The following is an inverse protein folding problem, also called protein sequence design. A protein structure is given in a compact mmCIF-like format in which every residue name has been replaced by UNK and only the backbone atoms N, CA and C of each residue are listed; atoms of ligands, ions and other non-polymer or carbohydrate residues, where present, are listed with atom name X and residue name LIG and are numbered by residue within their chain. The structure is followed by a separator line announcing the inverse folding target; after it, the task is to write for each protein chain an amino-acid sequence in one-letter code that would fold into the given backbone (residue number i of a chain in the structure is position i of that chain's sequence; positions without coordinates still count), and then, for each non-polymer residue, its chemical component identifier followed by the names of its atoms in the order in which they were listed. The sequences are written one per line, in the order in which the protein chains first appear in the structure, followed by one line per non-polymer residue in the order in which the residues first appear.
data_IF_873458011843
#
_entry.id   IF_873458011843
#
_cell.length_a   1.000
_cell.length_b   1.000
_cell.length_c   1.000
_cell.angle_alpha   90.00
_cell.angle_beta   90.00
_cell.angle_gamma   90.00
#
_symmetry.space_group_name_H-M   'P 1'
#
loop_
_entity.id
_entity.type
_entity.pdbx_description
1 polymer ?
#
# COMPACT_ATOMS: atom_id res chain seq x y z
N UNK A 1 -9.73 -11.87 38.98
CA UNK A 1 -11.17 -12.31 38.51
C UNK A 1 -11.71 -11.86 36.92
N UNK A 2 -10.75 -12.45 35.90
CA UNK A 2 -10.83 -11.93 34.41
C UNK A 2 -10.78 -13.21 33.14
N UNK A 3 -11.25 -14.22 33.71
CA UNK A 3 -10.78 -15.19 32.37
C UNK A 3 -11.93 -15.90 32.23
N UNK A 4 -13.27 -15.10 32.07
CA UNK A 4 -14.37 -15.92 31.54
C UNK A 4 -14.59 -14.98 29.63
N UNK A 5 -14.87 -15.89 28.75
CA UNK A 5 -15.07 -16.40 27.49
C UNK A 5 -16.81 -15.86 27.99
N UNK A 6 -16.81 -14.81 27.15
CA UNK A 6 -18.39 -13.97 26.66
C UNK A 6 -18.69 -14.62 25.38
N UNK A 7 -20.19 -15.31 25.01
CA UNK A 7 -20.40 -15.91 24.35
C UNK A 7 -21.05 -14.50 23.82
N UNK A 8 -21.45 -14.02 23.71
CA UNK A 8 -21.57 -12.52 22.95
C UNK A 8 -20.75 -12.23 22.54
N UNK A 9 -19.16 -12.32 23.09
CA UNK A 9 -18.12 -11.37 22.44
C UNK A 9 -18.08 -12.31 21.19
N UNK A 10 -18.09 -13.80 21.31
CA UNK A 10 -17.64 -14.48 19.91
C UNK A 10 -19.02 -14.06 18.86
N UNK A 11 -19.91 -14.18 19.46
CA UNK A 11 -21.28 -14.01 18.66
C UNK A 11 -21.12 -12.64 17.95
N UNK A 12 -20.60 -11.52 18.45
CA UNK A 12 -20.13 -10.27 17.74
C UNK A 12 -19.14 -10.38 16.81
N UNK A 13 -18.12 -11.18 17.02
CA UNK A 13 -16.73 -11.36 16.28
C UNK A 13 -17.19 -12.67 14.96
N UNK A 14 -18.43 -13.58 15.21
CA UNK A 14 -18.63 -13.86 13.98
C UNK A 14 -19.59 -13.22 12.98
N UNK A 15 -20.39 -12.31 13.53
CA UNK A 15 -21.16 -11.29 12.96
C UNK A 15 -20.63 -10.44 11.95
N UNK A 16 -19.68 -10.02 12.36
CA UNK A 16 -18.28 -8.85 12.09
C UNK A 16 -17.71 -9.96 10.99
N UNK A 17 -17.42 -10.70 10.88
CA UNK A 17 -16.55 -11.73 9.85
C UNK A 17 -17.87 -12.08 8.90
N UNK A 18 -19.03 -12.21 9.04
CA UNK A 18 -20.43 -12.80 8.26
C UNK A 18 -20.41 -10.84 7.39
N UNK A 19 -20.46 -9.91 8.23
CA UNK A 19 -20.57 -8.74 7.59
C UNK A 19 -19.54 -8.25 6.31
N UNK A 20 -18.11 -8.48 6.78
CA UNK A 20 -17.09 -7.90 6.32
C UNK A 20 -16.83 -9.04 4.97
N UNK A 21 -17.25 -10.45 4.97
CA UNK A 21 -17.72 -11.28 3.85
C UNK A 21 -18.57 -10.65 2.86
N UNK A 22 -19.37 -10.54 3.57
CA UNK A 22 -21.06 -10.35 2.52
C UNK A 22 -20.82 -8.95 1.79
N UNK A 23 -20.21 -7.54 2.26
CA UNK A 23 -19.76 -6.75 2.10
C UNK A 23 -19.31 -6.63 0.20
N UNK A 24 -18.34 -7.86 0.07
CA UNK A 24 -17.82 -8.76 -0.90
C UNK A 24 -18.06 -9.62 -1.92
N UNK A 25 -19.32 -10.55 -1.24
CA UNK A 25 -19.73 -11.49 -2.28
C UNK A 25 -21.39 -11.05 -1.81
N UNK A 26 -22.12 -11.76 -1.55
CA UNK A 26 -23.40 -11.65 -0.79
C UNK A 26 -23.79 -12.15 0.45
N UNK A 27 -24.90 -11.98 0.99
CA UNK A 27 -24.70 -12.39 2.74
C UNK A 27 -25.20 -14.11 2.59
N UNK A 28 -25.56 -14.62 1.69
CA UNK A 28 -25.68 -16.09 1.59
C UNK A 28 -24.62 -16.54 1.26
N UNK A 29 -23.52 -16.34 0.65
CA UNK A 29 -22.05 -16.77 0.11
C UNK A 29 -21.64 -16.62 1.80
N UNK A 30 -21.60 -15.48 1.98
CA UNK A 30 -20.83 -15.39 3.95
C UNK A 30 -21.32 -16.23 4.57
N UNK A 31 -22.56 -16.29 4.59
CA UNK A 31 -23.49 -17.37 5.64
C UNK A 31 -22.75 -18.67 5.23
N UNK A 32 -22.59 -19.19 3.68
CA UNK A 32 -22.41 -20.32 3.04
C UNK A 32 -20.55 -20.91 3.83
N UNK A 33 -20.33 -19.66 3.58
CA UNK A 33 -18.59 -20.23 4.13
C UNK A 33 -18.41 -20.32 5.47
N UNK A 34 -18.96 -19.17 6.22
CA UNK A 34 -19.05 -19.15 7.65
C UNK A 34 -19.78 -20.75 8.19
N UNK A 35 -20.47 -21.11 7.78
CA UNK A 35 -20.95 -22.43 8.03
C UNK A 35 -19.89 -23.21 7.88
N UNK A 36 -19.44 -23.71 6.49
CA UNK A 36 -18.70 -24.61 6.38
C UNK A 36 -17.07 -24.18 7.23
N UNK A 37 -16.82 -23.14 7.15
CA UNK A 37 -15.53 -22.99 8.26
C UNK A 37 -15.99 -23.66 9.34
N UNK A 38 -16.94 -23.59 10.02
CA UNK A 38 -17.17 -24.00 11.94
C UNK A 38 -17.47 -25.29 11.58
N UNK A 39 -18.05 -25.85 10.77
CA UNK A 39 -17.97 -27.37 10.53
C UNK A 39 -16.55 -28.20 9.75
N UNK A 40 -16.12 -27.36 9.13
CA UNK A 40 -14.58 -27.97 8.97
C UNK A 40 -13.51 -27.48 10.02
N UNK A 41 -14.02 -26.84 11.43
CA UNK A 41 -12.81 -26.45 12.56
C UNK A 41 -13.31 -27.04 13.74
N UNK A 42 -15.43 -27.50 13.56
CA UNK A 42 -15.48 -28.45 14.82
C UNK A 42 -14.70 -30.09 15.04
N UNK A 43 -14.05 -30.34 14.72
CA UNK A 43 -13.18 -31.59 14.80
C UNK A 43 -12.22 -31.37 15.71
N UNK A 44 -11.89 -29.85 15.62
CA UNK A 44 -10.04 -29.20 16.29
C UNK A 44 -10.40 -28.74 17.48
N UNK A 45 -12.01 -28.00 17.46
CA UNK A 45 -12.60 -26.80 18.51
C UNK A 45 -13.66 -27.66 18.91
N UNK A 46 -14.08 -28.34 19.86
CA UNK A 46 -15.68 -29.42 20.26
C UNK A 46 -16.18 -28.15 20.64
N UNK A 47 -15.82 -26.81 21.50
CA UNK A 47 -16.66 -25.74 21.43
C UNK A 47 -17.82 -25.22 20.47
N UNK A 48 -17.10 -25.43 19.20
CA UNK A 48 -17.62 -24.65 18.16
C UNK A 48 -18.89 -25.69 17.52
N UNK A 49 -19.23 -26.50 18.40
CA UNK A 49 -20.48 -26.75 17.83
C UNK A 49 -21.81 -26.62 18.88
N UNK A 50 -21.14 -25.18 19.65
CA UNK A 50 -22.25 -24.58 20.58
C UNK A 50 -22.41 -23.22 19.24
N UNK A 51 -21.82 -23.02 17.97
CA UNK A 51 -22.05 -22.28 17.20
C UNK A 51 -23.35 -22.68 16.01
N UNK A 52 -24.50 -21.85 15.77
CA UNK A 52 -25.14 -22.27 14.38
C UNK A 52 -24.75 -21.07 13.49
N UNK A 53 -24.80 -21.27 12.11
CA UNK A 53 -25.30 -21.03 11.26
C UNK A 53 -26.59 -20.83 10.42
N UNK A 54 -27.35 -20.35 10.70
CA UNK A 54 -28.75 -20.23 9.90
C UNK A 54 -28.64 -19.99 8.33
N UNK A 55 -28.86 -20.95 7.14
CA UNK A 55 -28.98 -20.93 6.07
C UNK A 55 -30.24 -19.95 5.87
N UNK A 56 -30.53 -19.66 6.32
CA UNK A 56 -32.38 -19.23 5.80
C UNK A 56 -32.63 -17.67 6.39
N UNK A 57 -32.87 -17.02 5.29
CA UNK A 57 -33.08 -15.50 5.48
C UNK A 57 -34.35 -15.06 5.65
N UNK A 58 -35.51 -16.08 5.75
CA UNK A 58 -36.89 -15.82 5.38
C UNK A 58 -37.42 -15.86 7.36
N UNK A 59 -36.38 -15.57 7.87
CA UNK A 59 -37.12 -15.93 9.71
C UNK A 59 -36.84 -14.54 10.32
N UNK A 60 -36.71 -13.63 10.55
CA UNK A 60 -36.59 -12.40 11.18
C UNK A 60 -35.48 -13.05 12.55
N UNK A 61 -35.04 -14.68 12.68
CA UNK A 61 -34.08 -14.76 13.83
C UNK A 61 -32.84 -14.09 13.62
N UNK A 62 -31.64 -14.04 14.17
CA UNK A 62 -30.24 -14.31 13.89
C UNK A 62 -29.60 -15.03 12.87
N UNK A 63 -28.99 -14.74 11.93
CA UNK A 63 -28.02 -15.33 11.48
C UNK A 63 -26.96 -16.49 11.87
N UNK A 64 -26.69 -15.67 13.05
CA UNK A 64 -25.34 -16.68 13.51
C UNK A 64 -25.79 -16.39 15.25
N UNK A 65 -26.08 -17.95 15.87
CA UNK A 65 -26.77 -18.12 17.23
C UNK A 65 -24.89 -18.92 17.67
N UNK A 66 -25.08 -18.35 19.12
CA UNK A 66 -23.77 -19.25 20.04
C UNK A 66 -24.43 -19.22 20.94
N UNK A 67 -24.36 -20.42 21.75
CA UNK A 67 -24.94 -20.87 23.28
C UNK A 67 -24.44 -20.26 24.03
N UNK A 68 -24.95 -20.36 24.88
CA UNK A 68 -24.31 -19.95 26.62
C UNK A 68 -23.19 -20.77 26.94
N UNK A 69 -23.29 -21.92 26.75
CA UNK A 69 -22.61 -23.35 27.08
C UNK A 69 -20.65 -22.81 26.27
N UNK A 70 -20.63 -21.77 25.27
CA UNK A 70 -19.39 -21.68 25.08
C UNK A 70 -19.13 -20.77 25.82
N UNK A 71 -19.04 -19.62 26.86
CA UNK A 71 -18.48 -19.51 27.82
C UNK A 71 -17.76 -20.12 28.92
N UNK A 72 -17.83 -21.69 28.94
CA UNK A 72 -17.31 -22.56 29.93
C UNK A 72 -15.80 -23.49 28.93
N UNK A 73 -15.99 -22.71 27.33
CA UNK A 73 -14.95 -23.32 26.40
C UNK A 73 -13.63 -22.70 27.10
N UNK A 74 -12.45 -23.71 27.22
CA UNK A 74 -11.10 -22.86 26.89
C UNK A 74 -10.61 -21.78 26.33
N UNK A 75 -10.27 -20.23 26.97
CA UNK A 75 -10.01 -19.26 26.59
C UNK A 75 -8.89 -19.41 24.89
N UNK A 76 -7.97 -19.88 25.16
CA UNK A 76 -7.54 -20.12 24.42
C UNK A 76 -7.74 -20.78 23.26
N UNK A 77 -8.11 -21.95 23.21
CA UNK A 77 -8.67 -22.50 22.19
C UNK A 77 -10.25 -21.96 21.36
N UNK A 78 -11.03 -21.57 22.22
CA UNK A 78 -11.49 -20.18 20.94
C UNK A 78 -10.97 -19.22 20.82
N UNK A 79 -9.83 -18.62 21.15
CA UNK A 79 -8.99 -17.24 20.43
C UNK A 79 -8.28 -18.25 18.99
N UNK A 80 -7.84 -19.33 19.34
CA UNK A 80 -7.50 -20.43 17.99
C UNK A 80 -7.99 -20.46 17.08
N UNK A 81 -9.54 -20.91 17.95
CA UNK A 81 -10.48 -21.19 16.39
C UNK A 81 -10.98 -19.94 16.19
N UNK A 82 -11.17 -18.99 16.53
CA UNK A 82 -11.44 -17.66 15.64
C UNK A 82 -10.38 -16.61 15.02
N UNK A 83 -9.20 -17.72 15.10
CA UNK A 83 -8.29 -16.81 14.28
C UNK A 83 -7.69 -18.13 13.20
N UNK A 84 -7.92 -19.18 13.16
CA UNK A 84 -8.46 -19.76 12.06
C UNK A 84 -9.39 -19.77 11.43
N UNK A 85 -10.45 -19.05 11.80
CA UNK A 85 -11.89 -18.80 10.96
C UNK A 85 -11.48 -17.25 10.38
N UNK A 86 -10.96 -16.29 10.87
CA UNK A 86 -10.26 -15.11 9.75
C UNK A 86 -9.11 -16.04 8.96
N UNK A 87 -8.62 -16.88 9.26
CA UNK A 87 -7.54 -17.05 8.39
C UNK A 87 -8.11 -17.93 7.25
N UNK A 88 -9.01 -18.66 7.44
CA UNK A 88 -9.77 -19.35 6.25
C UNK A 88 -10.55 -18.17 5.72
N UNK A 89 -11.28 -17.39 6.13
CA UNK A 89 -12.26 -16.35 5.08
C UNK A 89 -11.25 -15.43 4.76
N UNK A 90 -9.43 -15.30 4.56
CA UNK A 90 -8.88 -14.73 4.37
C UNK A 90 -8.41 -15.76 3.05
N UNK A 91 -8.06 -16.79 3.41
CA UNK A 91 -7.73 -17.08 2.35
C UNK A 91 -8.62 -17.70 0.80
N UNK A 92 -10.12 -18.10 1.23
CA UNK A 92 -11.12 -18.69 0.85
C UNK A 92 -11.53 -17.05 -0.08
N UNK A 93 -11.54 -16.02 0.37
CA UNK A 93 -11.69 -14.83 -0.23
C UNK A 93 -10.93 -14.57 -1.67
N UNK A 94 -9.96 -14.77 -1.57
CA UNK A 94 -8.90 -15.00 -2.54
C UNK A 94 -8.64 -13.11 -3.23
N UNK A 95 -9.11 -12.77 -4.60
CA UNK A 95 -8.74 -11.56 -4.83
C UNK A 95 -9.91 -10.49 -4.23
N UNK A 96 -10.69 -11.22 -3.84
CA UNK A 96 -12.16 -10.43 -3.10
C UNK A 96 -11.52 -10.20 -1.39
N UNK A 97 -10.67 -10.33 -1.39
CA UNK A 97 -9.81 -10.17 -0.17
C UNK A 97 -8.88 -9.09 -0.40
N UNK A 98 -8.73 -8.20 -0.39
CA UNK A 98 -7.92 -7.02 -0.34
C UNK A 98 -7.36 -6.54 0.87
N UNK A 99 -6.20 -6.25 1.28
CA UNK A 99 -5.53 -5.26 2.11
C UNK A 99 -6.63 -4.99 3.38
N UNK A 100 -7.47 -4.44 3.07
CA UNK A 100 -8.70 -3.93 4.04
C UNK A 100 -9.35 -5.00 4.59
N UNK A 101 -9.13 -6.36 4.63
CA UNK A 101 -10.09 -7.49 4.55
C UNK A 101 -9.80 -7.39 6.86
N UNK A 102 -8.23 -7.26 6.59
CA UNK A 102 -8.50 -7.89 8.18
C UNK A 102 -8.16 -6.76 8.88
N UNK A 103 -7.85 -5.21 8.01
CA UNK A 103 -8.20 -3.93 8.83
C UNK A 103 -9.34 -3.61 9.11
N UNK A 104 -10.27 -3.74 8.08
CA UNK A 104 -11.91 -3.80 8.23
C UNK A 104 -12.32 -4.42 9.60
N UNK A 105 -11.62 -5.78 9.84
CA UNK A 105 -11.94 -6.39 11.17
C UNK A 105 -11.13 -6.19 12.12
N UNK A 106 -10.38 -5.50 12.42
CA UNK A 106 -9.69 -4.66 13.34
C UNK A 106 -10.58 -3.71 13.66
N UNK A 107 -10.97 -2.66 12.75
CA UNK A 107 -11.63 -1.82 12.66
C UNK A 107 -13.01 -1.79 13.13
N UNK A 108 -13.46 -2.68 13.17
CA UNK A 108 -15.19 -3.19 13.39
C UNK A 108 -14.59 -3.77 15.21
N UNK A 109 -13.69 -4.38 15.52
CA UNK A 109 -13.46 -5.17 16.94
C UNK A 109 -13.17 -3.33 17.91
N UNK A 110 -12.89 -2.37 17.36
CA UNK A 110 -12.13 -1.05 18.36
C UNK A 110 -13.44 -0.57 18.27
N UNK A 111 -14.54 -0.26 17.49
CA UNK A 111 -15.74 0.02 17.85
C UNK A 111 -17.06 -0.63 18.55
N UNK A 112 -16.28 -2.07 19.32
CA UNK A 112 -16.94 -2.93 19.97
C UNK A 112 -16.98 -2.36 21.59
N UNK A 113 -17.92 -2.68 22.22
CA UNK A 113 -17.94 -2.32 23.90
C UNK A 113 -16.70 -3.40 24.17
N UNK A 114 -16.16 -2.22 25.70
CA UNK A 114 -15.17 -2.81 26.29
C UNK A 114 -14.67 -4.39 26.67
N UNK A 115 -15.96 -5.27 27.23
CA UNK A 115 -15.80 -6.06 27.08
C UNK A 115 -15.66 -7.49 26.35
N UNK A 116 -15.51 -6.92 24.92
CA UNK A 116 -15.18 -7.42 23.47
C UNK A 116 -13.82 -7.30 23.48
N UNK A 117 -13.09 -6.20 23.87
CA UNK A 117 -12.16 -5.53 23.21
C UNK A 117 -10.78 -6.17 24.51
N UNK A 118 -10.64 -6.90 25.20
CA UNK A 118 -10.17 -7.71 25.86
C UNK A 118 -9.75 -9.16 24.97
N UNK A 119 -10.88 -9.00 24.76
CA UNK A 119 -10.44 -10.80 23.70
C UNK A 119 -10.45 -10.23 22.21
N UNK A 120 -9.96 -9.46 21.92
CA UNK A 120 -9.54 -9.07 20.78
C UNK A 120 -7.70 -8.99 20.63
N UNK A 121 -7.49 -8.11 21.81
CA UNK A 121 -6.02 -7.84 22.23
C UNK A 121 -5.43 -9.10 21.71
N UNK A 122 -6.09 -10.32 22.01
CA UNK A 122 -5.42 -12.07 22.32
C UNK A 122 -5.39 -12.89 20.55
N UNK A 123 -6.09 -11.95 19.88
CA UNK A 123 -6.19 -11.77 18.78
C UNK A 123 -4.78 -11.25 17.69
N UNK A 124 -4.10 -12.02 17.20
CA UNK A 124 -2.46 -11.27 16.79
C UNK A 124 -3.31 -10.99 15.21
N UNK A 125 -4.36 -10.02 15.16
CA UNK A 125 -4.52 -9.21 14.14
C UNK A 125 -3.30 -8.65 13.24
N UNK A 126 -2.59 -8.17 13.76
CA UNK A 126 -1.38 -7.13 13.12
C UNK A 126 -0.36 -8.72 12.59
N UNK A 127 -0.53 -9.35 13.39
CA UNK A 127 0.70 -10.63 12.82
C UNK A 127 -0.17 -11.22 11.70
N UNK A 128 -1.21 -11.37 11.76
CA UNK A 128 -2.31 -12.34 10.93
C UNK A 128 -2.02 -10.96 9.41
N UNK A 129 -2.32 -9.76 9.58
CA UNK A 129 -1.77 -8.87 8.48
C UNK A 129 -0.28 -8.95 8.19
N UNK A 130 0.46 -9.04 8.99
CA UNK A 130 1.71 -8.85 8.74
C UNK A 130 1.82 -10.57 7.95
N UNK A 131 1.77 -11.70 8.28
CA UNK A 131 1.65 -12.71 7.81
C UNK A 131 0.57 -12.76 6.39
N UNK A 132 -0.30 -12.06 6.05
CA UNK A 132 -0.85 -12.01 4.61
C UNK A 132 -0.27 -11.26 3.70
N UNK A 133 0.40 -10.01 4.57
CA UNK A 133 1.60 -9.50 3.54
C UNK A 133 2.78 -10.37 3.34
N UNK A 134 3.16 -11.07 4.40
CA UNK A 134 4.24 -11.95 3.32
C UNK A 134 3.93 -13.14 2.34
N UNK A 135 2.82 -13.77 3.15
CA UNK A 135 2.47 -14.82 2.19
C UNK A 135 1.74 -14.05 0.63
N UNK A 136 1.32 -12.90 0.81
CA UNK A 136 1.00 -12.30 -0.30
C UNK A 136 2.14 -11.61 -1.08
N UNK A 137 3.79 -10.99 -0.36
CA UNK A 137 4.45 -11.05 -1.02
C UNK A 137 5.55 -12.60 -1.70
N UNK A 138 4.91 -13.72 -0.52
CA UNK A 138 5.50 -14.93 -1.40
C UNK A 138 4.75 -15.30 -2.43
N UNK A 139 3.39 -15.05 -2.67
CA UNK A 139 2.62 -15.06 -4.36
C UNK A 139 2.61 -14.58 -4.75
N UNK A 140 3.38 -13.20 -5.01
CA UNK A 140 4.62 -12.75 -5.37
C UNK A 140 5.58 -12.84 -5.64
N UNK A 141 5.96 -13.74 -4.67
CA UNK A 141 7.83 -14.19 -4.98
C UNK A 141 8.12 -15.27 -6.19
N UNK A 142 6.95 -15.35 -7.27
CA UNK A 142 6.44 -16.34 -8.14
C UNK A 142 6.92 -15.12 -9.51
N UNK A 143 7.98 -15.22 -9.75
CA UNK A 143 8.20 -14.71 -10.97
C UNK A 143 9.26 -13.09 -10.97
N UNK A 144 9.89 -12.64 -10.27
CA UNK A 144 10.62 -11.11 -10.01
C UNK A 144 11.43 -11.37 -11.61
N UNK A 145 12.20 -12.56 -11.60
CA UNK A 145 12.90 -12.53 -12.75
C UNK A 145 12.42 -12.32 -14.39
N UNK A 146 10.99 -13.01 -14.63
CA UNK A 146 10.62 -13.05 -15.47
C UNK A 146 9.82 -11.22 -15.46
N UNK A 147 9.13 -10.85 -14.85
CA UNK A 147 8.40 -9.81 -14.56
C UNK A 147 9.58 -8.69 -15.29
N UNK A 148 10.29 -8.72 -14.76
CA UNK A 148 11.49 -7.64 -14.66
C UNK A 148 12.33 -7.49 -16.71
N UNK A 149 12.09 -8.72 -17.37
CA UNK A 149 12.32 -9.21 -18.40
C UNK A 149 11.05 -8.70 -18.98
N UNK A 150 9.88 -9.32 -18.92
CA UNK A 150 8.77 -8.71 -19.65
C UNK A 150 8.91 -7.16 -19.91
N UNK A 151 8.90 -6.56 -18.78
CA UNK A 151 8.65 -4.93 -18.55
C UNK A 151 10.02 -4.35 -19.66
N UNK A 152 11.11 -4.99 -19.07
CA UNK A 152 12.27 -4.68 -19.86
C UNK A 152 12.23 -4.73 -21.69
N UNK A 153 11.15 -5.87 -21.97
CA UNK A 153 11.14 -6.16 -23.26
C UNK A 153 9.93 -5.20 -23.74
N UNK A 154 9.01 -5.09 -22.65
CA UNK A 154 8.14 -4.22 -23.69
C UNK A 154 8.31 -2.83 -23.85
N UNK A 155 9.17 -2.12 -22.84
CA UNK A 155 9.76 -0.35 -22.80
C UNK A 155 10.98 -0.29 -24.16
N UNK A 156 12.03 -1.65 -24.31
CA UNK A 156 12.27 -2.00 -25.96
C UNK A 156 10.94 -2.05 -26.77
N UNK A 157 10.50 -2.27 -26.57
CA UNK A 157 9.32 -2.46 -27.92
C UNK A 157 8.71 -0.92 -27.61
N UNK A 158 8.44 -0.39 -26.84
CA UNK A 158 7.55 1.12 -26.66
C UNK A 158 8.72 2.64 -27.29
N UNK A 159 10.23 1.81 -27.09
CA UNK A 159 11.20 3.09 -27.62
C UNK A 159 11.32 2.81 -29.02
N UNK A 160 11.53 1.60 -29.59
CA UNK A 160 11.15 0.64 -30.81
C UNK A 160 10.24 1.25 -31.87
N UNK A 161 9.01 2.03 -31.25
CA UNK A 161 8.24 2.83 -31.79
C UNK A 161 8.60 4.16 -32.51
N UNK A 162 9.77 5.07 -31.74
CA UNK A 162 10.09 6.34 -32.28
C UNK A 162 11.63 6.28 -32.41
N UNK A 163 12.18 5.09 -32.02
CA UNK A 163 13.69 5.04 -31.97
C UNK A 163 14.50 3.77 -33.03
N UNK A 164 15.78 3.87 -33.59
CA UNK A 164 16.34 2.13 -34.03
C UNK A 164 16.34 1.56 -32.72
N UNK A 165 16.47 0.02 -32.80
CA UNK A 165 16.71 -0.67 -31.74
C UNK A 165 18.04 -0.81 -31.18
N UNK A 166 19.00 -0.01 -32.00
CA UNK A 166 20.50 -0.09 -31.53
C UNK A 166 19.85 1.40 -30.49
N UNK A 167 19.35 2.81 -30.54
CA UNK A 167 19.38 3.63 -30.09
C UNK A 167 18.43 3.12 -29.04
N UNK A 168 17.17 2.18 -28.44
CA UNK A 168 16.68 1.96 -27.63
C UNK A 168 17.09 1.16 -26.54
N UNK A 169 18.74 -0.25 -27.15
CA UNK A 169 19.18 -0.30 -26.24
C UNK A 169 20.06 0.28 -25.46
N UNK A 170 20.48 1.59 -25.75
CA UNK A 170 21.30 3.00 -25.61
C UNK A 170 20.59 3.55 -24.57
N UNK A 171 19.44 4.02 -25.11
CA UNK A 171 18.19 4.30 -23.77
C UNK A 171 18.21 3.32 -22.53
N UNK A 172 18.25 2.19 -23.24
CA UNK A 172 18.11 1.62 -21.73
C UNK A 172 19.00 1.02 -20.71
N UNK A 173 20.25 0.97 -21.81
CA UNK A 173 21.63 1.11 -20.76
C UNK A 173 21.81 2.10 -19.74
N UNK A 174 21.50 3.05 -20.54
CA UNK A 174 22.18 4.83 -20.21
C UNK A 174 21.15 4.68 -18.89
N UNK A 175 19.84 4.56 -18.69
CA UNK A 175 19.07 4.52 -17.79
C UNK A 175 19.48 3.44 -16.54
N UNK A 176 19.84 1.88 -17.27
CA UNK A 176 20.59 1.49 -16.24
C UNK A 176 21.47 1.89 -15.16
N UNK A 177 22.74 2.29 -15.88
CA UNK A 177 23.49 3.32 -15.20
C UNK A 177 22.92 4.28 -14.69
N UNK A 178 22.03 4.90 -14.91
CA UNK A 178 21.54 6.27 -13.98
C UNK A 178 20.76 5.59 -12.07
N UNK A 179 20.43 4.69 -12.82
CA UNK A 179 19.85 3.86 -11.41
C UNK A 179 20.46 2.61 -10.77
N UNK A 180 21.78 2.55 -11.14
CA UNK A 180 23.12 1.63 -10.55
C UNK A 180 23.02 2.04 -9.17
N UNK A 181 23.59 3.30 -8.67
CA UNK A 181 23.72 3.52 -7.81
C UNK A 181 22.60 3.69 -6.37
N UNK A 182 21.55 3.39 -6.46
CA UNK A 182 20.33 2.99 -5.81
C UNK A 182 19.76 1.77 -6.08
N UNK A 183 19.85 1.23 -7.00
CA UNK A 183 19.34 -0.36 -7.51
C UNK A 183 20.78 -1.17 -7.88
N UNK A 184 21.33 -1.34 -7.27
CA UNK A 184 23.05 -2.33 -7.83
C UNK A 184 22.59 -3.51 -8.55
N UNK A 185 21.81 -4.11 -8.08
CA UNK A 185 20.99 -5.39 -8.93
C UNK A 185 20.77 -5.41 -10.33
N UNK A 186 20.47 -3.99 -11.10
CA UNK A 186 20.38 -3.63 -12.48
C UNK A 186 22.09 -4.20 -13.14
N UNK A 187 23.19 -4.18 -12.73
CA UNK A 187 24.04 -4.50 -13.10
C UNK A 187 24.10 -5.95 -13.29
N UNK A 188 22.94 -7.01 -13.18
CA UNK A 188 23.04 -8.34 -13.43
C UNK A 188 22.24 -8.42 -14.18
N UNK A 189 21.70 -7.06 -15.20
CA UNK A 189 20.76 -7.15 -16.09
C UNK A 189 21.57 -6.60 -17.39
N UNK A 190 21.42 -7.82 -18.78
CA UNK A 190 22.21 -7.61 -19.90
C UNK A 190 21.00 -7.65 -21.28
N UNK A 191 21.19 -6.96 -21.95
CA UNK A 191 20.50 -6.73 -22.89
C UNK A 191 21.47 -7.56 -24.31
N UNK A 192 21.33 -8.32 -24.81
CA UNK A 192 22.25 -9.42 -25.50
C UNK A 192 21.51 -9.20 -27.19
N UNK A 193 22.26 -8.66 -28.29
CA UNK A 193 21.82 -9.40 -29.06
C UNK A 193 21.40 -10.66 -29.83
N UNK A 194 20.49 -10.69 -30.08
CA UNK A 194 20.01 -12.53 -30.95
C UNK A 194 20.42 -12.74 -32.10
N UNK A 195 21.50 -13.43 -31.82
CA UNK A 195 22.39 -13.85 -33.51
C UNK A 195 21.55 -14.44 -34.66
N UNK A 196 20.50 -15.34 -33.82
CA UNK A 196 19.51 -16.43 -34.52
C UNK A 196 18.43 -15.50 -35.11
N UNK A 197 17.48 -15.03 -34.19
CA UNK A 197 16.43 -13.85 -34.51
C UNK A 197 16.89 -12.74 -34.90
N UNK A 198 16.81 -12.58 -36.08
CA UNK A 198 17.25 -11.20 -36.90
C UNK A 198 16.36 -9.85 -36.38
N UNK A 199 17.01 -9.25 -35.36
CA UNK A 199 16.85 -8.13 -34.70
C UNK A 199 16.15 -8.20 -33.53
N UNK A 200 16.36 -9.05 -32.92
CA UNK A 200 15.23 -8.97 -31.30
C UNK A 200 16.66 -9.13 -30.27
N UNK A 201 16.45 -8.63 -29.53
CA UNK A 201 17.62 -8.70 -28.34
C UNK A 201 17.00 -9.52 -27.08
N UNK A 202 17.40 -10.55 -26.51
CA UNK A 202 17.49 -11.11 -25.26
C UNK A 202 17.51 -10.52 -23.91
N UNK A 203 17.02 -10.16 -23.30
CA UNK A 203 17.27 -10.06 -21.33
C UNK A 203 17.49 -11.09 -20.99
N UNK A 204 18.88 -11.04 -20.41
CA UNK A 204 19.47 -11.98 -19.71
C UNK A 204 19.74 -11.42 -18.12
N UNK A 205 19.57 -12.60 -17.30
CA UNK A 205 19.90 -12.10 -15.73
C UNK A 205 20.75 -12.68 -15.20
N UNK A 206 22.20 -12.65 -15.16
CA UNK A 206 23.02 -13.06 -14.20
C UNK A 206 22.78 -13.26 -12.45
N UNK A 207 21.90 -12.73 -12.11
CA UNK A 207 21.99 -12.79 -10.51
C UNK A 207 20.18 -13.32 -10.92
N UNK A 208 19.91 -14.01 -9.30
CA UNK A 208 18.35 -14.43 -9.41
C UNK A 208 18.09 -13.08 -7.95
N UNK A 209 17.12 -12.21 -8.81
CA UNK A 209 16.10 -11.48 -8.11
C UNK A 209 15.02 -11.58 -7.30
N UNK A 210 15.14 -12.97 -6.85
CA UNK A 210 14.02 -13.88 -5.75
C UNK A 210 14.90 -12.52 -4.36
N UNK A 211 15.93 -12.85 -4.15
CA UNK A 211 16.04 -12.28 -2.91
C UNK A 211 16.04 -10.44 -2.46
N UNK A 212 15.44 -10.17 -3.65
CA UNK A 212 15.17 -8.68 -3.21
C UNK A 212 14.45 -8.39 -2.91
N UNK A 213 14.37 -7.61 -2.11
CA UNK A 213 13.00 -7.22 -0.91
C UNK A 213 12.01 -6.66 -1.95
N UNK A 214 10.65 -7.17 -1.77
CA UNK A 214 9.91 -6.93 -2.78
C UNK A 214 9.19 -5.64 -3.33
N UNK A 215 9.93 -4.42 -1.86
CA UNK A 215 9.02 -3.14 -2.07
C UNK A 215 10.42 -2.17 -2.86
N UNK A 216 11.60 -2.71 -2.73
CA UNK A 216 12.78 -2.34 -3.75
C UNK A 216 12.69 -2.97 -4.77
N UNK A 217 12.30 -4.02 -5.30
CA UNK A 217 12.29 -4.05 -6.74
C UNK A 217 10.77 -3.22 -7.07
N UNK A 218 9.87 -3.42 -6.47
CA UNK A 218 8.80 -2.73 -6.82
C UNK A 218 9.42 -1.07 -7.47
N UNK A 219 9.48 -0.31 -6.54
CA UNK A 219 10.36 0.68 -6.56
C UNK A 219 11.50 1.27 -7.25
N UNK A 220 12.34 -0.14 -8.20
CA UNK A 220 13.31 -0.13 -8.69
C UNK A 220 12.37 -0.08 -10.41
N UNK A 221 11.46 -1.21 -10.33
CA UNK A 221 10.60 -1.12 -11.35
C UNK A 221 10.02 0.09 -12.01
N UNK A 222 9.45 1.10 -10.86
CA UNK A 222 8.78 2.60 -11.37
C UNK A 222 10.00 3.20 -12.08
N UNK A 223 11.24 3.30 -11.27
CA UNK A 223 12.37 4.19 -11.54
C UNK A 223 12.60 3.96 -12.83
N UNK A 224 12.49 2.67 -13.55
CA UNK A 224 13.43 2.22 -15.02
C UNK A 224 12.04 2.59 -16.09
N UNK A 225 10.43 2.47 -15.69
CA UNK A 225 9.71 2.08 -16.52
C UNK A 225 9.57 4.29 -16.95
N UNK A 226 9.82 5.43 -15.20
CA UNK A 226 9.61 6.33 -15.59
C UNK A 226 11.20 7.04 -16.33
N UNK A 227 12.28 7.15 -15.88
CA UNK A 227 13.43 6.96 -16.46
C UNK A 227 13.48 7.17 -17.95
N UNK A 228 13.18 5.26 -18.44
CA UNK A 228 12.98 5.12 -20.01
C UNK A 228 12.14 6.62 -20.40
N UNK A 229 10.72 6.14 -20.20
CA UNK A 229 9.85 7.14 -20.08
C UNK A 229 10.48 8.66 -20.68
N UNK A 230 11.08 9.20 -20.08
CA UNK A 230 11.78 10.66 -19.59
C UNK A 230 12.70 10.67 -20.92
N UNK A 231 13.20 9.60 -21.02
CA UNK A 231 14.22 9.99 -22.29
C UNK A 231 13.97 9.73 -23.54
N UNK A 232 12.34 9.30 -23.41
CA UNK A 232 11.80 8.70 -24.81
C UNK A 232 11.48 9.90 -25.20
N UNK A 233 11.13 10.76 -24.33
CA UNK A 233 10.56 12.19 -24.86
C UNK A 233 9.02 12.44 -25.07
N UNK A 234 8.58 11.36 -25.04
CA UNK A 234 6.98 11.41 -24.70
C UNK A 234 6.26 12.34 -24.81
N UNK A 235 5.96 12.94 -25.73
CA UNK A 235 5.21 14.50 -25.45
C UNK A 235 3.58 14.14 -24.86
N UNK A 236 3.24 13.33 -24.64
CA UNK A 236 1.76 12.83 -24.23
C UNK A 236 2.48 11.76 -23.27
N UNK A 237 2.48 11.83 -22.10
CA UNK A 237 2.20 10.78 -20.77
C UNK A 237 1.47 9.65 -21.18
N UNK A 238 0.10 9.80 -21.19
CA UNK A 238 -0.80 9.11 -21.44
C UNK A 238 -0.75 7.95 -22.75
N UNK A 239 0.07 8.58 -23.50
CA UNK A 239 0.09 8.09 -24.75
C UNK A 239 1.20 6.93 -24.68
N UNK A 240 2.84 6.89 -23.88
CA UNK A 240 3.31 6.16 -23.41
C UNK A 240 2.84 5.17 -23.27
N UNK A 241 2.34 5.34 -21.92
CA UNK A 241 1.75 4.69 -20.63
C UNK A 241 0.38 3.51 -21.55
N UNK A 242 -0.63 4.27 -22.02
CA UNK A 242 -1.09 2.74 -23.24
C UNK A 242 -0.28 2.18 -23.82
N UNK A 243 0.65 2.61 -24.52
CA UNK A 243 1.61 1.88 -25.11
C UNK A 243 2.27 0.54 -24.12
N UNK A 244 2.48 1.30 -23.38
CA UNK A 244 3.32 0.35 -22.45
C UNK A 244 2.51 -0.75 -21.40
N UNK A 245 0.80 -0.56 -21.69
CA UNK A 245 -0.15 -1.14 -20.91
C UNK A 245 -0.31 -2.23 -21.72
N UNK A 246 -0.28 -2.14 -23.06
CA UNK A 246 -0.68 -2.91 -23.95
C UNK A 246 0.23 -3.75 -24.37
N UNK A 247 1.60 -4.01 -24.51
CA UNK A 247 3.42 -4.07 -24.46
C UNK A 247 2.95 -5.30 -23.46
N UNK A 248 3.06 -4.79 -21.74
CA UNK A 248 3.19 -5.78 -21.35
C UNK A 248 1.80 -6.51 -20.83
N UNK A 249 1.02 -6.53 -21.80
CA UNK A 249 0.15 -7.19 -21.43
C UNK A 249 -0.84 -6.99 -20.10
N UNK A 250 -2.39 -8.04 -20.03
CA UNK A 250 -3.03 -7.76 -18.76
C UNK A 250 -2.52 -8.70 -17.43
N UNK A 251 -1.70 -9.65 -17.64
CA UNK A 251 -0.72 -10.31 -16.83
C UNK A 251 0.11 -9.45 -15.87
N UNK A 252 0.90 -9.09 -16.83
CA UNK A 252 2.12 -8.68 -16.36
C UNK A 252 1.97 -7.01 -15.40
N UNK A 253 1.01 -6.69 -15.91
CA UNK A 253 -0.06 -4.79 -15.84
C UNK A 253 -0.43 -5.60 -14.67
N UNK A 254 -1.04 -6.10 -14.39
CA UNK A 254 -1.76 -6.63 -12.72
C UNK A 254 -0.67 -7.43 -11.92
N UNK A 255 0.37 -7.86 -12.10
CA UNK A 255 1.61 -8.07 -11.20
C UNK A 255 2.30 -7.01 -10.46
N UNK A 256 2.81 -6.05 -11.62
CA UNK A 256 2.89 -4.58 -11.39
C UNK A 256 2.41 -4.08 -10.46
N UNK A 257 0.87 -4.02 -10.24
CA UNK A 257 -0.06 -3.27 -9.45
C UNK A 257 -0.27 -3.81 -8.39
N UNK A 258 -0.02 -5.20 -8.35
CA UNK A 258 0.01 -6.52 -7.05
C UNK A 258 1.39 -6.22 -6.17
N UNK A 259 2.54 -5.37 -6.77
CA UNK A 259 3.69 -5.14 -6.29
C UNK A 259 3.40 -3.50 -5.80
N UNK A 260 2.61 -2.91 -6.03
CA UNK A 260 2.27 -1.64 -5.77
C UNK A 260 3.25 -0.46 -7.00
N UNK A 261 3.65 -1.04 -8.07
CA UNK A 261 3.65 0.07 -9.21
C UNK A 261 2.66 0.77 -9.63
N UNK A 262 2.93 2.04 -9.40
CA UNK A 262 1.82 2.87 -10.18
C UNK A 262 1.45 3.20 -11.71
N UNK A 263 1.61 1.75 -12.18
CA UNK A 263 1.68 1.89 -13.98
C UNK A 263 0.69 2.82 -13.88
N UNK A 264 -0.94 2.81 -13.69
CA UNK A 264 -2.01 3.17 -14.34
C UNK A 264 -1.73 4.99 -14.07
N UNK A 265 -0.54 5.64 -13.02
CA UNK A 265 -1.01 6.56 -13.35
C UNK A 265 0.77 7.39 -13.30
N UNK A 266 1.53 6.71 -13.99
CA UNK A 266 2.92 6.84 -14.61
C UNK A 266 2.77 7.89 -15.26
N UNK A 267 3.36 9.37 -15.02
CA UNK A 267 3.42 10.17 -15.73
C UNK A 267 4.70 10.20 -15.80
N UNK A 268 5.61 10.83 -17.36
CA UNK A 268 6.76 10.95 -17.36
C UNK A 268 6.60 12.43 -18.07
N UNK A 269 5.56 13.54 -18.49
CA UNK A 269 5.09 14.46 -18.67
C UNK A 269 5.63 15.45 -17.04
N UNK A 270 6.64 16.36 -17.32
CA UNK A 270 6.44 17.15 -16.18
C UNK A 270 4.97 17.78 -15.66
N UNK A 271 5.07 17.56 -13.78
CA UNK A 271 4.00 17.90 -13.13
C UNK A 271 3.88 19.42 -13.61
N UNK A 272 2.75 20.05 -14.41
CA UNK A 272 2.33 21.38 -14.21
C UNK A 272 2.40 21.82 -12.93
N UNK A 273 1.80 21.29 -12.03
CA UNK A 273 2.41 22.32 -10.75
C UNK A 273 3.67 22.39 -10.16
N UNK A 274 3.60 23.00 -9.67
CA UNK A 274 5.15 23.58 -9.20
C UNK A 274 5.41 22.44 -7.63
N UNK A 275 6.94 22.38 -7.77
CA UNK A 275 7.35 21.30 -6.23
C UNK A 275 6.88 22.39 -5.24
N UNK A 276 6.76 23.91 -5.21
CA UNK A 276 6.57 24.78 -4.47
C UNK A 276 5.27 24.48 -4.13
N UNK A 277 4.46 24.79 -4.99
CA UNK A 277 2.50 24.60 -4.67
C UNK A 277 2.46 22.76 -3.75
N UNK A 278 3.45 22.19 -4.34
CA UNK A 278 3.12 20.67 -4.01
C UNK A 278 3.34 20.61 -2.41
N UNK A 279 4.60 21.38 -2.11
CA UNK A 279 5.04 21.33 -0.67
C UNK A 279 3.86 22.33 -0.17
N UNK A 280 3.72 23.61 -0.48
CA UNK A 280 2.79 24.63 0.35
C UNK A 280 1.02 23.64 0.61
N UNK A 281 0.85 23.05 -0.74
CA UNK A 281 -0.60 22.08 -0.56
C UNK A 281 -0.12 21.07 1.32
N UNK A 282 1.17 20.27 1.06
CA UNK A 282 1.16 19.36 1.98
C UNK A 282 1.45 19.94 3.50
N UNK A 283 1.91 21.22 3.32
CA UNK A 283 2.34 21.43 4.89
C UNK A 283 1.13 22.21 5.17
N UNK A 284 0.14 22.74 4.19
CA UNK A 284 -0.98 23.08 5.07
C UNK A 284 -1.80 22.22 5.39
N UNK A 285 -2.16 21.12 4.48
CA UNK A 285 -2.50 19.94 4.82
C UNK A 285 -2.28 19.02 5.92
N UNK A 286 -0.97 19.24 6.68
CA UNK A 286 -0.31 18.82 7.97
C UNK A 286 -1.06 19.67 9.02
N UNK A 287 -1.14 20.78 8.67
CA UNK A 287 -1.56 21.92 9.77
C UNK A 287 -3.20 21.64 9.87
N UNK A 288 -3.84 21.34 8.47
CA UNK A 288 -4.98 21.34 8.71
C UNK A 288 -5.56 20.29 9.62
N UNK A 289 -4.60 18.67 9.65
CA UNK A 289 -4.38 17.53 10.54
C UNK A 289 -4.74 17.56 12.00
N UNK A 290 -3.39 18.49 12.30
CA UNK A 290 -2.70 19.02 13.33
C UNK A 290 -4.03 19.48 14.25
N UNK A 291 -4.69 20.71 13.62
CA UNK A 291 -5.08 21.91 13.70
C UNK A 291 -6.76 21.55 14.44
N UNK A 292 -7.07 20.49 13.35
CA UNK A 292 -8.75 19.27 13.81
C UNK A 292 -8.98 19.15 14.93
N UNK A 293 -7.39 18.53 15.50
CA UNK A 293 -7.51 18.25 17.34
C UNK A 293 -6.93 18.78 18.27
N UNK A 294 -6.50 20.31 17.84
CA UNK A 294 -5.72 20.87 18.75
C UNK A 294 -6.57 22.46 18.74
N UNK A 295 -5.43 23.38 17.78
CA UNK A 295 -5.81 24.74 17.33
C UNK A 295 -4.86 24.85 16.15
N UNK A 296 -4.94 25.39 15.07
CA UNK A 296 -4.19 25.91 14.26
C UNK A 296 -3.06 26.83 14.82
N UNK A 297 -3.04 27.63 15.89
CA UNK A 297 -2.07 27.84 16.50
C UNK A 297 -1.04 26.82 17.21
N UNK A 298 -1.62 25.76 17.75
CA UNK A 298 -0.55 24.81 18.30
C UNK A 298 0.07 24.01 17.01
N UNK A 299 -0.72 23.68 15.81
CA UNK A 299 -0.72 23.51 14.32
C UNK A 299 0.39 23.54 13.56
N UNK A 300 0.73 24.80 13.70
CA UNK A 300 1.92 25.49 13.31
C UNK A 300 3.11 25.85 13.50
N UNK A 301 3.07 25.89 15.13
CA UNK A 301 4.21 25.26 15.90
C UNK A 301 4.68 23.77 15.58
N UNK A 302 3.96 23.03 15.73
CA UNK A 302 4.47 21.82 15.90
C UNK A 302 4.43 21.41 14.07
N UNK A 303 4.40 22.27 13.43
CA UNK A 303 4.96 21.91 12.08
C UNK A 303 6.33 22.85 12.04
N UNK A 304 6.44 23.92 12.42
CA UNK A 304 7.46 24.62 12.51
C UNK A 304 9.00 23.54 13.32
N UNK A 305 8.30 23.10 14.59
CA UNK A 305 9.10 21.85 14.86
C UNK A 305 9.41 20.70 14.22
N UNK A 306 8.61 20.11 13.37
CA UNK A 306 8.57 19.18 12.60
C UNK A 306 9.63 19.32 11.49
N UNK A 307 9.49 20.65 10.86
CA UNK A 307 10.19 20.73 9.68
C UNK A 307 11.87 21.43 10.13
N UNK A 308 11.79 21.76 11.81
CA UNK A 308 13.38 22.01 12.39
C UNK A 308 14.07 20.62 12.45
N UNK A 309 13.18 19.44 12.73
CA UNK A 309 13.93 18.10 12.68
C UNK A 309 14.35 17.71 12.01
N UNK A 310 13.53 17.75 10.85
CA UNK A 310 13.73 17.17 9.68
C UNK A 310 14.84 18.05 8.61
N UNK A 311 14.78 19.03 8.48
CA UNK A 311 16.15 20.11 8.17
C UNK A 311 17.46 19.54 8.35
N UNK A 312 17.34 19.00 9.43
CA UNK A 312 18.59 18.49 9.36
C UNK A 312 19.54 17.25 8.95
N UNK A 313 18.19 16.81 7.86
CA UNK A 313 19.04 15.69 7.21
C UNK A 313 18.36 16.15 5.61
N UNK A 314 17.64 17.08 5.78
CA UNK A 314 16.90 17.30 4.18
C UNK A 314 17.37 18.91 4.03
N UNK A 315 18.23 19.12 3.38
CA UNK A 315 18.49 20.68 2.87
C UNK A 315 17.46 21.65 2.39
N UNK A 316 16.52 20.87 1.65
CA UNK A 316 15.64 21.53 0.98
C UNK A 316 14.43 22.33 1.63
N UNK A 317 13.99 21.58 3.12
CA UNK A 317 13.69 22.21 4.14
C UNK A 317 14.01 23.58 4.84
N UNK A 318 15.78 24.05 4.61
CA UNK A 318 16.31 24.83 5.00
C UNK A 318 15.49 26.50 3.99
N UNK A 319 15.45 26.15 2.84
CA UNK A 319 14.24 27.05 1.88
C UNK A 319 13.17 27.22 2.35
N UNK A 320 12.54 27.02 3.11
CA UNK A 320 10.88 27.30 3.89
C UNK A 320 10.86 27.70 5.12
N UNK A 321 10.36 28.88 4.88
CA UNK A 321 9.40 29.79 6.10
C UNK A 321 8.84 29.74 6.98
N UNK A 322 8.09 29.17 7.77
CA UNK A 322 6.86 29.22 8.25
C UNK A 322 6.82 30.09 9.33
N UNK A 323 6.29 31.78 9.13
CA UNK A 323 5.75 33.05 9.37
C UNK A 323 4.63 32.38 10.29
N UNK A 324 4.42 33.35 11.58
CA UNK A 324 3.31 33.32 12.52
C UNK A 324 2.73 34.67 12.15
N UNK A 325 2.17 34.99 11.76
CA UNK A 325 1.09 36.36 12.37
C UNK A 325 -0.14 36.36 13.27
N UNK A 326 -1.00 37.34 13.69
CA UNK A 326 -1.71 37.39 14.80
C UNK A 326 -3.04 36.29 14.73
N UNK A 327 -3.40 36.66 13.51
CA UNK A 327 -4.90 35.78 13.26
C UNK A 327 -4.79 34.57 11.75
N UNK A 328 -3.48 34.41 11.74
CA UNK A 328 -2.73 33.71 10.07
C UNK A 328 -1.14 32.91 10.28
N UNK A 329 -0.88 32.25 9.53
CA UNK A 329 0.32 31.72 9.06
C UNK A 329 0.58 31.89 7.59
N UNK A 330 1.92 32.00 7.11
CA UNK A 330 2.69 31.98 5.88
C UNK A 330 3.20 32.01 5.79
N UNK A 331 3.56 30.68 4.33
CA UNK A 331 4.67 30.08 4.40
C UNK A 331 5.82 30.97 3.10
N UNK A 332 6.66 30.82 3.14
CA UNK A 332 7.80 31.44 2.14
C UNK A 332 8.62 30.03 1.81
N UNK A 333 8.89 30.31 0.56
CA UNK A 333 9.92 29.73 -0.19
C UNK A 333 10.85 30.38 -0.89
N UNK A 334 12.56 29.94 -0.76
CA UNK A 334 13.19 30.20 -1.34
C UNK A 334 13.02 30.55 -3.05
N UNK A 335 13.95 31.12 -3.41
CA UNK A 335 13.10 31.51 -5.15
C UNK A 335 13.50 30.10 -5.58
N UNK A 336 14.62 29.81 -5.66
CA UNK A 336 14.82 28.16 -5.88
C UNK A 336 15.12 26.99 -5.60
N UNK A 337 14.25 27.26 -4.80
CA UNK A 337 12.79 25.81 -4.11
C UNK A 337 12.32 25.19 -5.52
N UNK A 338 12.05 25.42 -6.36
CA UNK A 338 11.39 24.58 -7.82
C UNK A 338 12.58 23.78 -8.34
N UNK A 339 13.70 24.38 -8.16
CA UNK A 339 14.76 23.73 -8.60
C UNK A 339 15.81 22.66 -8.23
N UNK A 340 14.55 22.18 -7.00
CA UNK A 340 15.38 21.53 -6.45
C UNK A 340 15.63 19.70 -7.55
N UNK A 341 16.36 18.93 -6.99
CA UNK A 341 16.27 17.46 -7.09
C UNK A 341 15.12 16.80 -7.16
N UNK A 342 14.11 16.04 -7.89
CA UNK A 342 12.80 16.01 -7.69
C UNK A 342 13.17 14.51 -6.53
N UNK A 343 14.56 13.70 -6.48
CA UNK A 343 14.71 12.41 -5.71
C UNK A 343 14.40 13.21 -4.47
N UNK A 344 15.37 14.53 -4.14
CA UNK A 344 15.67 15.24 -2.77
C UNK A 344 14.40 15.33 -2.61
N UNK A 345 13.50 16.02 -3.40
CA UNK A 345 12.33 16.68 -3.20
C UNK A 345 11.16 15.32 -2.75
N UNK A 346 10.96 14.12 -3.70
CA UNK A 346 10.28 13.13 -2.61
C UNK A 346 10.81 12.70 -1.71
N UNK A 347 11.66 12.50 -1.39
CA UNK A 347 12.51 12.09 0.02
C UNK A 347 12.21 13.08 1.14
N UNK A 348 12.32 14.12 1.10
CA UNK A 348 11.88 15.18 1.62
C UNK A 348 10.56 15.16 2.06
N UNK A 349 9.42 15.16 1.66
CA UNK A 349 8.34 15.31 1.50
C UNK A 349 8.20 14.07 1.97
N UNK A 350 8.66 12.76 1.82
CA UNK A 350 8.36 11.27 2.60
C UNK A 350 8.60 11.43 4.07
N UNK A 351 9.55 12.16 4.42
CA UNK A 351 10.30 12.21 5.81
C UNK A 351 9.91 12.89 6.24
N UNK A 352 8.75 14.78 6.02
CA UNK A 352 7.95 15.13 6.72
C UNK A 352 6.92 14.39 7.36
N UNK A 353 5.96 13.85 6.05
CA UNK A 353 5.26 13.13 6.41
C UNK A 353 5.05 11.96 7.60
N UNK A 354 6.14 11.41 7.28
CA UNK A 354 6.83 10.25 8.17
C UNK A 354 6.85 11.02 10.01
N UNK A 355 7.36 11.99 9.85
CA UNK A 355 7.85 12.86 11.09
C UNK A 355 6.61 13.26 11.60
N UNK A 356 5.64 13.82 10.86
CA UNK A 356 4.06 14.16 11.42
C UNK A 356 3.59 13.02 11.81
N UNK A 357 3.36 12.05 11.17
CA UNK A 357 2.78 10.99 11.58
C UNK A 357 3.17 10.00 13.02
N UNK A 358 4.49 10.09 13.22
CA UNK A 358 4.93 9.76 14.15
C UNK A 358 4.86 10.26 15.22
N UNK A 359 5.05 11.60 15.08
CA UNK A 359 4.38 12.30 16.21
C UNK A 359 2.74 12.80 16.96
N UNK A 360 2.01 12.54 15.52
CA UNK A 360 0.00 12.04 16.18
C UNK A 360 0.44 11.24 16.86
N UNK A 361 1.28 10.00 16.73
CA UNK A 361 0.59 8.76 17.52
C UNK A 361 -0.75 7.78 16.60
N UNK A 362 -1.23 8.40 15.73
CA UNK A 362 -2.51 7.76 15.52
C UNK A 362 -1.99 6.40 14.65
N UNK A 363 -2.99 5.48 14.88
CA UNK A 363 -2.50 4.17 13.45
C UNK A 363 -2.33 4.88 12.47
N UNK A 364 -1.12 4.48 11.87
CA UNK A 364 -0.32 5.45 10.74
C UNK A 364 -1.55 5.34 9.39
N UNK A 365 -2.04 3.96 9.15
CA UNK A 365 -2.71 4.02 7.75
C UNK A 365 -4.10 5.07 7.95
N UNK A 366 -4.75 5.55 9.24
CA UNK A 366 -6.21 6.58 9.58
C UNK A 366 -5.28 7.96 9.00
N UNK A 367 -3.75 8.42 9.67
CA UNK A 367 -3.31 9.36 9.43
C UNK A 367 -3.03 9.95 7.57
N UNK A 368 -2.71 8.62 6.91
CA UNK A 368 -2.59 8.86 5.70
C UNK A 368 -3.85 8.63 4.66
N UNK A 369 -4.72 8.27 5.14
CA UNK A 369 -6.13 8.55 4.57
C UNK A 369 -6.68 9.64 4.99
N UNK A 370 -6.10 9.88 5.88
CA UNK A 370 -7.40 11.59 6.12
C UNK A 370 -6.52 12.19 5.35
N UNK A 371 -5.24 12.64 5.40
CA UNK A 371 -4.19 13.45 4.67
C UNK A 371 -4.10 13.03 3.19
N UNK A 372 -4.48 12.23 2.60
CA UNK A 372 -5.21 12.33 1.29
C UNK A 372 -6.21 12.67 1.20
N UNK A 373 -7.13 12.86 1.57
CA UNK A 373 -8.81 13.41 1.89
C UNK A 373 -8.18 15.56 1.97
N UNK A 374 -7.07 15.51 2.28
CA UNK A 374 -7.14 16.83 2.83
C UNK A 374 -6.08 17.52 1.80
N UNK A 375 -5.28 16.59 1.10
CA UNK A 375 -4.59 17.09 -0.04
C UNK A 375 -5.43 17.38 -1.10
N UNK A 376 -6.81 16.23 -1.64
CA UNK A 376 -7.35 16.28 -2.58
C UNK A 376 -6.87 15.53 -4.10
N UNK A 377 -7.87 14.93 -4.61
CA UNK A 377 -7.39 13.82 -5.81
C UNK A 377 -5.98 14.41 -6.71
N UNK A 378 -6.18 15.56 -6.67
CA UNK A 378 -5.39 16.41 -7.92
C UNK A 378 -3.90 16.35 -7.20
N UNK A 379 -3.57 17.03 -5.92
CA UNK A 379 -2.25 17.09 -5.18
C UNK A 379 -1.84 15.10 -4.96
N UNK A 380 -2.92 14.72 -4.65
CA UNK A 380 -2.19 12.85 -4.40
C UNK A 380 -1.91 12.34 -5.72
N UNK A 381 -2.41 12.97 -6.52
CA UNK A 381 -2.13 12.18 -8.09
C UNK A 381 -0.87 12.77 -8.85
N UNK A 382 -0.70 14.48 -8.05
CA UNK A 382 0.66 14.92 -8.45
C UNK A 382 2.09 14.27 -6.88
N UNK A 383 1.73 13.81 -6.55
CA UNK A 383 2.68 12.95 -5.45
C UNK A 383 2.98 11.66 -5.69
N UNK A 384 2.04 11.28 -6.40
CA UNK A 384 1.71 9.35 -6.74
C UNK A 384 2.84 10.33 -7.89
N UNK A 385 2.55 10.95 -9.36
CA UNK A 385 3.70 11.22 -10.08
C UNK A 385 4.83 11.05 -10.08
N UNK A 386 5.61 11.83 -9.10
CA UNK A 386 6.26 12.06 -8.53
C UNK A 386 7.37 10.74 -7.98
N UNK A 387 6.36 9.46 -7.57
CA UNK A 387 6.85 8.21 -6.93
C UNK A 387 6.65 8.32 -5.36
N UNK A 388 5.98 9.57 -4.89
CA UNK A 388 5.47 9.19 -3.67
C UNK A 388 4.20 8.33 -3.97
N UNK A 389 4.68 7.26 -3.28
CA UNK A 389 3.68 6.05 -3.11
C UNK A 389 3.21 6.14 -1.59
N UNK A 390 1.73 6.37 -1.70
CA UNK A 390 1.14 6.50 0.04
C UNK A 390 0.93 5.67 0.66
N UNK A 391 0.66 4.52 -0.20
CA UNK A 391 0.61 3.08 0.20
C UNK A 391 1.79 2.39 0.53
N UNK A 392 2.57 2.75 0.06
CA UNK A 392 4.28 2.31 1.10
C UNK A 392 3.90 3.35 2.13
N UNK A 393 3.71 4.44 1.99
CA UNK A 393 3.86 5.46 3.41
C UNK A 393 3.45 5.13 4.97
N UNK A 394 2.17 4.30 4.00
CA UNK A 394 1.32 3.38 4.95
C UNK A 394 1.98 2.38 5.75
N UNK A 395 2.50 1.34 4.85
CA UNK A 395 3.22 0.20 5.25
C UNK A 395 4.84 0.55 5.99
N UNK A 396 5.53 1.92 5.76
CA UNK A 396 6.97 1.87 6.29
C UNK A 396 7.38 2.63 7.58
N UNK A 397 6.16 3.40 8.24
CA UNK A 397 6.08 3.83 9.26
C UNK A 397 5.64 2.47 10.28
N UNK A 398 6.36 1.82 10.97
CA UNK A 398 6.16 0.78 11.91
C UNK A 398 7.22 0.68 12.56
#
# INVERSE_FOLDING_TARGET
MHDRIDHTAVKAILNTLRRKIARRTSDDEAVSMLSQFIEELTPQYEFLKYVSVNKKIYSESESIWVAPELSNANQNEVFSALHQLVKKSVFEMKEKADFFFIREFQDAFEDMDVVHKTMTDDIPLDEMQHEYLINRAHTLSLEKNQLIINVIHSLLSVANTNLSENESVQVMEKTFLELLPKYPFFHSVNIVKNAELKGYYTVELSDNFQKIPTFQFADALYNLIYHVGAHLDFNQSTQFQRILLQKLGKRNAELLRKLNVPIDNISIAKSNVSQQDIMQRLIDSLIELIGERTSEYFAVAVMIKMIDNVKKSHELLTKIQISKNKDDFSIQFADDFNSADETDFRKTVKSLIQAIGAHLGKKRGDFIEELKKKLGKEYVSSFERMGLNFHILEMKLN
#
